data_IF_425023810525
#
_entry.id   IF_425023810525
#
_cell.length_a   1.000
_cell.length_b   1.000
_cell.length_c   1.000
_cell.angle_alpha   90.00
_cell.angle_beta   90.00
_cell.angle_gamma   90.00
#
_symmetry.space_group_name_H-M   'P 1'
#
loop_
_entity.id
_entity.type
_entity.pdbx_description
1 polymer ?
#
# COMPACT_ATOMS: atom_id res chain seq x y z
N UNK A 1 2.12 -23.42 29.00
CA UNK A 1 2.97 -23.07 28.05
C UNK A 1 2.21 -21.56 27.62
N UNK A 2 3.06 -20.23 27.88
CA UNK A 2 2.66 -19.27 27.68
C UNK A 2 2.16 -19.17 26.70
N UNK A 3 1.16 -19.03 25.86
CA UNK A 3 0.85 -18.36 24.56
C UNK A 3 1.88 -17.03 24.04
N UNK A 4 2.90 -16.99 23.69
CA UNK A 4 3.42 -16.38 23.06
C UNK A 4 2.33 -15.45 21.93
N UNK A 5 1.63 -14.19 22.11
CA UNK A 5 0.68 -13.98 21.17
C UNK A 5 2.14 -13.46 19.87
N UNK A 6 1.48 -13.96 18.63
CA UNK A 6 2.36 -13.50 17.51
C UNK A 6 2.98 -11.79 17.55
N UNK A 7 2.22 -11.30 18.31
CA UNK A 7 2.35 -10.02 18.36
C UNK A 7 3.11 -9.37 19.32
N UNK A 8 4.23 -10.23 20.20
CA UNK A 8 5.27 -10.09 21.12
C UNK A 8 6.77 -10.27 20.29
N UNK A 9 6.94 -10.77 18.83
CA UNK A 9 7.71 -10.46 17.73
C UNK A 9 7.66 -9.73 17.08
N UNK A 10 6.54 -9.19 16.52
CA UNK A 10 6.36 -8.10 15.31
C UNK A 10 6.92 -6.59 16.19
N UNK A 11 7.13 -6.49 17.58
CA UNK A 11 7.28 -4.87 18.21
C UNK A 11 8.75 -4.83 18.02
N UNK A 12 9.34 -6.25 17.20
CA UNK A 12 11.08 -5.94 17.48
C UNK A 12 11.16 -5.82 15.91
N UNK A 13 10.78 -5.69 14.89
CA UNK A 13 10.29 -5.52 13.60
C UNK A 13 11.00 -4.28 12.58
N UNK A 14 10.69 -3.01 13.58
CA UNK A 14 11.05 -1.76 12.80
C UNK A 14 11.88 -0.87 13.79
N UNK A 15 13.12 -0.81 14.04
CA UNK A 15 13.48 0.29 14.78
C UNK A 15 13.44 1.87 14.11
N UNK A 16 13.85 2.54 15.53
CA UNK A 16 13.74 3.98 14.43
C UNK A 16 14.90 4.39 13.82
N UNK A 17 16.42 3.85 14.08
CA UNK A 17 17.17 3.68 13.27
C UNK A 17 16.85 3.00 11.81
N UNK A 18 15.64 2.19 11.52
CA UNK A 18 15.32 1.68 9.87
C UNK A 18 14.63 2.99 9.31
N UNK A 19 14.71 4.47 10.27
CA UNK A 19 13.54 5.34 9.68
C UNK A 19 14.92 6.49 9.45
N UNK A 20 15.71 6.63 8.47
CA UNK A 20 16.67 7.30 7.61
C UNK A 20 16.47 8.65 6.99
N UNK A 21 14.92 9.26 6.62
CA UNK A 21 14.78 10.23 6.47
C UNK A 21 15.10 11.23 6.77
N UNK A 22 15.39 12.45 5.88
CA UNK A 22 15.01 14.14 5.94
C UNK A 22 13.60 14.49 6.65
N UNK A 23 13.66 15.26 6.97
CA UNK A 23 12.04 16.18 6.93
C UNK A 23 11.51 16.57 5.78
N UNK A 24 12.46 17.15 4.98
CA UNK A 24 12.16 16.84 3.19
C UNK A 24 11.53 15.80 2.37
N UNK A 25 12.21 14.78 3.04
CA UNK A 25 11.92 13.67 2.15
C UNK A 25 10.40 13.08 2.94
N UNK A 26 10.69 12.82 4.20
CA UNK A 26 9.39 13.16 4.91
C UNK A 26 7.81 13.64 4.63
N UNK A 27 8.01 15.40 4.22
CA UNK A 27 7.07 15.90 3.48
C UNK A 27 6.06 15.67 2.51
N UNK A 28 7.77 15.24 1.36
CA UNK A 28 7.24 14.85 0.11
C UNK A 28 6.34 13.69 0.07
N UNK A 29 6.67 12.82 0.84
CA UNK A 29 6.06 11.45 1.10
C UNK A 29 4.28 11.64 1.82
N UNK A 30 4.16 12.65 2.40
CA UNK A 30 3.13 13.27 3.03
C UNK A 30 2.28 13.50 2.07
N UNK A 31 2.90 14.66 1.04
CA UNK A 31 2.04 15.11 0.30
C UNK A 31 1.89 14.59 -0.97
N UNK A 32 2.51 13.60 -1.30
CA UNK A 32 1.95 13.02 -2.53
C UNK A 32 0.88 11.95 -1.61
N UNK A 33 0.66 11.31 -0.40
CA UNK A 33 -0.24 10.57 0.35
C UNK A 33 -1.54 11.11 0.30
N UNK A 34 -1.17 12.50 1.14
CA UNK A 34 -2.54 14.04 0.71
C UNK A 34 -3.21 13.90 -0.32
N UNK A 35 -2.47 13.45 -1.65
CA UNK A 35 -2.91 14.21 -2.97
C UNK A 35 -3.76 12.71 -3.21
N UNK A 36 -3.47 11.49 -2.80
CA UNK A 36 -4.20 10.52 -3.29
C UNK A 36 -5.32 9.70 -2.62
N UNK A 37 -5.60 10.88 -1.28
CA UNK A 37 -6.84 10.38 -0.24
C UNK A 37 -7.80 12.01 -0.18
N UNK A 38 -8.99 11.56 -0.01
CA UNK A 38 -9.89 12.08 0.31
C UNK A 38 -10.61 12.80 1.20
N UNK A 39 -10.16 13.09 2.15
CA UNK A 39 -9.68 13.63 4.03
C UNK A 39 -11.62 13.64 4.16
N UNK A 40 -12.28 14.26 3.55
CA UNK A 40 -13.52 15.10 3.37
C UNK A 40 -14.77 13.71 3.36
N UNK A 41 -14.41 13.11 2.19
CA UNK A 41 -14.98 11.96 2.24
C UNK A 41 -14.78 10.21 2.70
N UNK A 42 -13.28 10.91 3.32
CA UNK A 42 -12.80 9.62 3.56
C UNK A 42 -12.61 8.13 2.83
N UNK A 43 -11.96 8.42 1.60
CA UNK A 43 -11.90 7.60 0.35
C UNK A 43 -10.98 7.98 -0.35
N UNK A 44 -10.27 7.08 -1.05
CA UNK A 44 -9.55 7.39 -2.69
C UNK A 44 -9.98 8.26 -3.00
N UNK A 45 -8.87 9.71 -3.56
CA UNK A 45 -9.14 10.82 -4.66
C UNK A 45 -8.97 9.73 -6.01
N UNK A 46 -9.97 8.94 -6.47
CA UNK A 46 -9.32 7.82 -7.75
C UNK A 46 -9.11 8.50 -9.03
N UNK A 47 -9.86 10.39 -9.13
CA UNK A 47 -8.85 10.69 -10.31
C UNK A 47 -7.62 11.41 -10.38
N UNK A 48 -7.28 11.46 -9.02
CA UNK A 48 -5.89 11.73 -8.77
C UNK A 48 -4.58 10.88 -9.45
N UNK A 49 -5.04 9.50 -8.83
CA UNK A 49 -4.31 8.67 -9.55
C UNK A 49 -4.25 8.81 -11.49
N UNK A 50 -5.11 9.23 -12.07
CA UNK A 50 -4.52 9.37 -13.05
C UNK A 50 -3.06 10.22 -13.54
N UNK A 51 -2.16 10.92 -12.94
CA UNK A 51 -1.02 11.10 -12.76
C UNK A 51 -0.23 9.40 -13.23
N UNK A 52 -0.68 8.67 -13.28
CA UNK A 52 0.36 6.85 -13.35
C UNK A 52 -0.84 6.99 -14.52
N UNK A 53 0.25 6.62 -15.49
CA UNK A 53 0.24 6.18 -16.81
C UNK A 53 -1.03 4.95 -17.00
N UNK A 54 -0.86 3.45 -16.37
CA UNK A 54 -1.41 2.52 -16.38
C UNK A 54 -1.49 2.50 -14.86
N UNK A 55 -2.40 1.72 -14.50
CA UNK A 55 -2.71 1.02 -13.16
C UNK A 55 -3.59 -0.37 -13.27
N UNK A 56 -3.07 -1.16 -12.85
CA UNK A 56 -3.73 -2.52 -12.67
C UNK A 56 -3.74 -2.80 -11.12
N UNK A 57 -4.41 -4.20 -11.39
CA UNK A 57 -5.02 -5.01 -10.10
C UNK A 57 -4.97 -6.54 -10.13
N UNK A 58 -4.38 -7.37 -8.69
CA UNK A 58 -4.41 -8.30 -8.34
C UNK A 58 -5.60 -8.61 -7.22
N UNK A 59 -6.16 -9.43 -7.60
CA UNK A 59 -6.88 -10.13 -6.44
C UNK A 59 -6.63 -10.82 -5.70
N UNK A 60 -5.86 -11.05 -4.96
CA UNK A 60 -5.03 -11.65 -3.64
C UNK A 60 -5.68 -13.48 -2.86
N UNK A 61 -7.01 -13.03 -3.17
CA UNK A 61 -8.07 -14.04 -2.09
C UNK A 61 -8.11 -15.39 -3.28
N UNK A 62 -8.30 -14.83 -4.67
CA UNK A 62 -8.60 -16.46 -5.73
C UNK A 62 -7.11 -15.95 -6.40
N UNK A 63 -5.98 -15.52 -6.13
CA UNK A 63 -4.34 -16.00 -6.74
C UNK A 63 -3.55 -16.91 -5.75
N UNK A 64 -2.96 -17.71 -6.33
CA UNK A 64 -2.01 -18.76 -6.07
C UNK A 64 -0.31 -17.77 -4.71
N UNK A 65 0.05 -18.30 -4.08
CA UNK A 65 1.26 -17.24 -3.37
C UNK A 65 2.13 -16.93 -4.54
N UNK A 66 2.70 -18.17 -5.43
CA UNK A 66 3.32 -17.76 -6.27
C UNK A 66 3.28 -16.46 -7.31
N UNK A 67 2.05 -16.22 -7.46
CA UNK A 67 1.47 -15.36 -8.38
C UNK A 67 1.67 -14.00 -7.87
N UNK A 68 1.41 -13.82 -6.41
CA UNK A 68 1.21 -12.87 -5.61
C UNK A 68 2.30 -12.47 -5.24
N UNK A 69 3.57 -13.26 -5.05
CA UNK A 69 4.82 -12.98 -4.83
C UNK A 69 5.73 -12.42 -5.97
N UNK A 70 5.45 -13.17 -7.11
CA UNK A 70 5.91 -12.09 -8.55
C UNK A 70 5.47 -11.06 -9.05
N UNK A 71 3.70 -10.43 -8.43
CA UNK A 71 3.15 -9.54 -8.59
C UNK A 71 3.44 -8.27 -8.28
N UNK A 72 4.32 -8.44 -6.25
CA UNK A 72 4.58 -7.44 -5.72
C UNK A 72 6.28 -7.59 -6.19
N UNK A 73 7.13 -8.70 -6.04
CA UNK A 73 8.38 -8.53 -6.54
C UNK A 73 9.00 -8.01 -7.81
N UNK A 74 7.44 -7.87 -8.54
CA UNK A 74 7.85 -7.05 -10.10
C UNK A 74 8.24 -5.97 -9.77
N UNK A 75 7.47 -5.75 -8.82
CA UNK A 75 6.69 -3.66 -8.73
C UNK A 75 8.69 -3.42 -7.75
N UNK A 76 8.57 -4.37 -6.84
CA UNK A 76 9.62 -4.04 -5.75
C UNK A 76 11.46 -4.28 -6.69
N UNK A 77 11.53 -4.89 -7.82
CA UNK A 77 12.66 -5.19 -8.11
C UNK A 77 13.09 -3.57 -9.16
N UNK A 78 12.34 -2.89 -9.47
CA UNK A 78 12.15 -1.79 -10.08
C UNK A 78 12.94 -0.48 -9.82
N UNK A 79 12.97 0.11 -8.11
CA UNK A 79 13.01 0.92 -7.65
C UNK A 79 14.22 0.26 -6.44
N UNK A 80 15.07 1.46 -6.36
CA UNK A 80 16.54 1.11 -5.41
C UNK A 80 16.21 1.64 -4.02
N UNK A 81 15.05 2.49 -3.73
CA UNK A 81 14.30 2.78 -2.66
C UNK A 81 12.63 2.87 -3.07
N UNK A 82 11.87 2.48 -1.77
CA UNK A 82 10.79 2.73 -1.37
C UNK A 82 10.39 3.68 -0.39
N UNK A 83 8.92 4.16 -0.02
CA UNK A 83 8.58 4.61 1.09
C UNK A 83 7.13 3.68 1.37
N UNK A 84 6.99 3.52 2.24
CA UNK A 84 5.15 2.96 2.33
C UNK A 84 4.97 4.02 3.94
N UNK A 85 3.52 3.59 3.50
CA UNK A 85 2.24 4.61 4.53
C UNK A 85 1.07 3.62 5.10
N UNK A 86 0.59 3.03 5.83
CA UNK A 86 -0.60 3.02 6.01
C UNK A 86 -1.82 3.94 5.39
N UNK A 87 -2.71 3.27 4.95
CA UNK A 87 -4.00 3.92 4.69
C UNK A 87 -4.69 4.14 5.99
N UNK A 88 -4.68 5.49 5.96
CA UNK A 88 -6.18 6.15 6.68
C UNK A 88 -6.89 7.18 6.11
N UNK A 89 -7.62 7.14 6.81
CA UNK A 89 -8.75 8.47 5.78
C UNK A 89 -9.30 9.86 6.52
N UNK A 90 -8.54 9.79 7.93
CA UNK A 90 -9.03 11.18 8.86
C UNK A 90 -7.16 11.58 9.14
N UNK A 91 -7.45 12.64 9.55
CA UNK A 91 -6.59 13.86 9.52
C UNK A 91 -6.00 13.49 10.71
N UNK A 92 -6.95 12.74 11.94
CA UNK A 92 -6.08 12.95 13.10
C UNK A 92 -4.92 11.74 12.79
N UNK A 93 -6.06 10.18 12.13
CA UNK A 93 -4.89 9.28 12.08
C UNK A 93 -3.74 9.45 11.34
N UNK A 94 -3.68 10.63 10.41
CA UNK A 94 -2.26 10.67 9.79
C UNK A 94 -1.61 11.55 10.79
N UNK A 95 -1.99 12.41 11.12
CA UNK A 95 -0.95 13.00 12.11
C UNK A 95 -0.56 12.01 13.18
N UNK A 96 -0.84 11.46 13.46
CA UNK A 96 -0.77 10.59 14.49
C UNK A 96 0.48 9.28 14.53
N UNK A 97 0.22 8.84 12.87
CA UNK A 97 1.20 8.26 12.20
C UNK A 97 2.65 8.91 11.78
N UNK A 98 2.01 9.99 11.40
CA UNK A 98 3.90 11.17 11.30
C UNK A 98 4.15 11.62 12.75
N UNK A 99 3.30 11.75 13.62
CA UNK A 99 4.11 11.99 15.03
C UNK A 99 4.63 10.63 16.32
N UNK A 100 4.20 9.99 15.72
CA UNK A 100 4.33 8.06 16.85
C UNK A 100 5.42 7.40 15.72
N UNK A 101 5.70 7.50 14.90
CA UNK A 101 6.86 7.09 14.06
C UNK A 101 6.62 5.58 14.18
N UNK A 102 4.76 5.22 14.50
CA UNK A 102 4.62 3.76 14.52
C UNK A 102 3.46 3.27 13.76
N UNK A 103 2.57 2.55 12.92
CA UNK A 103 3.85 1.76 12.22
C UNK A 103 4.79 3.00 11.14
N UNK A 104 5.86 3.12 11.24
CA UNK A 104 6.75 3.95 10.46
C UNK A 104 6.32 4.41 8.92
N UNK A 105 6.14 5.96 8.56
CA UNK A 105 6.93 6.06 6.62
C UNK A 105 7.91 5.01 6.40
N UNK A 106 7.52 3.91 5.91
CA UNK A 106 8.37 2.72 6.05
C UNK A 106 10.16 2.61 5.54
N UNK A 107 10.89 2.43 5.80
CA UNK A 107 12.08 2.30 5.55
C UNK A 107 12.89 2.49 4.30
N UNK A 108 13.85 3.55 4.28
CA UNK A 108 15.08 3.99 2.50
C UNK A 108 15.73 2.66 2.80
N UNK A 109 14.82 1.63 2.57
CA UNK A 109 15.16 0.11 2.16
C UNK A 109 15.58 0.00 0.97
N UNK A 110 16.92 -0.78 0.49
CA UNK A 110 17.10 -1.61 -0.92
C UNK A 110 15.51 -2.16 -0.69
N UNK A 111 15.07 -2.13 -2.59
CA UNK A 111 14.06 -2.58 -2.39
C UNK A 111 14.27 -4.07 -2.59
N UNK A 112 13.32 -4.74 -1.95
CA UNK A 112 13.34 -6.37 -2.08
C UNK A 112 12.43 -7.07 -1.15
N UNK A 113 11.96 -8.38 -1.15
CA UNK A 113 11.07 -9.10 -0.35
C UNK A 113 11.10 -8.80 0.72
N UNK A 114 12.27 -8.47 1.80
CA UNK A 114 12.58 -8.51 3.24
C UNK A 114 11.76 -7.61 2.89
N UNK A 115 12.05 -6.33 2.58
CA UNK A 115 11.08 -4.97 3.30
C UNK A 115 10.13 -4.96 3.00
N UNK A 116 9.13 -5.78 1.89
CA UNK A 116 7.71 -5.90 2.12
C UNK A 116 7.48 -6.78 3.21
N UNK A 117 7.92 -8.00 3.60
CA UNK A 117 7.86 -9.20 4.73
C UNK A 117 7.77 -8.31 6.08
N UNK A 118 8.82 -7.06 6.38
CA UNK A 118 8.86 -6.07 7.16
C UNK A 118 7.68 -5.14 7.52
N UNK A 119 7.20 -4.87 6.02
CA UNK A 119 6.05 -3.59 6.70
C UNK A 119 4.84 -4.68 6.43
N UNK A 120 4.53 -5.70 5.84
CA UNK A 120 3.37 -6.47 6.41
C UNK A 120 3.41 -7.49 7.61
N UNK A 121 4.14 -7.06 8.41
CA UNK A 121 4.69 -8.09 9.92
C UNK A 121 4.40 -6.55 10.61
N UNK A 122 4.84 -5.83 10.61
CA UNK A 122 4.81 -4.53 11.11
C UNK A 122 3.26 -3.89 11.40
N UNK A 123 2.59 -4.20 10.45
CA UNK A 123 1.30 -3.58 10.24
C UNK A 123 -0.27 -4.69 10.62
N UNK A 124 -0.07 -6.18 10.72
CA UNK A 124 -0.86 -6.56 10.93
C UNK A 124 -0.86 -6.33 12.52
N UNK A 125 -0.04 -5.87 13.29
CA UNK A 125 -0.44 -5.27 14.52
C UNK A 125 -0.68 -4.12 15.13
N UNK A 126 -0.75 -3.38 14.32
CA UNK A 126 -1.42 -1.84 14.56
C UNK A 126 -2.68 -1.29 13.27
N UNK A 127 -2.59 -1.38 12.36
CA UNK A 127 -3.81 -0.77 11.63
C UNK A 127 -4.53 -1.79 10.50
N UNK A 128 -5.42 -1.13 10.04
CA UNK A 128 -6.62 -1.85 8.62
C UNK A 128 -5.95 -3.17 7.51
N UNK A 129 -4.67 -3.57 8.21
CA UNK A 129 -3.94 -3.88 6.87
C UNK A 129 -3.65 -3.40 5.14
N UNK A 130 -4.16 -1.89 5.37
CA UNK A 130 -3.49 -1.43 4.19
C UNK A 130 -2.58 -0.76 3.80
N UNK A 131 -1.53 -0.93 3.33
CA UNK A 131 -0.12 0.40 2.89
C UNK A 131 -0.98 0.80 1.68
N UNK A 132 0.12 1.66 1.30
CA UNK A 132 0.92 2.59 0.03
C UNK A 132 2.14 2.40 -0.40
N UNK A 133 2.56 2.09 -1.25
CA UNK A 133 4.38 1.95 -1.40
C UNK A 133 4.23 3.21 -2.48
N UNK A 134 5.47 3.61 -1.96
CA UNK A 134 5.52 4.67 -3.20
C UNK A 134 7.09 4.48 -3.74
N UNK A 135 7.31 4.47 -4.88
CA UNK A 135 8.86 4.29 -5.73
C UNK A 135 9.77 5.90 -4.78
N UNK A 136 10.77 6.17 -5.01
CA UNK A 136 11.71 7.04 -4.16
C UNK A 136 11.75 8.35 -4.96
N UNK A 137 10.99 8.18 -6.53
CA UNK A 137 10.80 9.26 -7.17
C UNK A 137 9.17 9.95 -7.03
N UNK A 138 8.13 9.03 -6.84
CA UNK A 138 7.06 9.13 -6.64
C UNK A 138 6.65 8.44 -8.04
N UNK A 139 7.07 8.01 -8.95
CA UNK A 139 6.96 8.05 -10.59
C UNK A 139 5.53 6.80 -10.74
N UNK A 140 5.64 5.46 -9.62
CA UNK A 140 5.18 5.00 -9.35
C UNK A 140 4.80 4.11 -7.76
N UNK A 141 3.75 3.43 -7.80
CA UNK A 141 2.71 3.06 -6.49
C UNK A 141 2.47 1.31 -6.80
N UNK A 142 2.61 1.21 -5.27
CA UNK A 142 1.84 0.10 -4.79
C UNK A 142 0.60 0.13 -3.66
N UNK A 143 -0.61 -0.37 -3.81
CA UNK A 143 -1.23 -0.41 -2.88
C UNK A 143 -1.60 -1.90 -2.65
N UNK A 144 -1.68 -1.84 -1.22
CA UNK A 144 -1.09 -3.46 -0.89
C UNK A 144 -1.98 -4.16 0.72
N UNK A 145 -3.15 -4.06 0.64
CA UNK A 145 -3.87 -4.99 1.16
C UNK A 145 -4.07 -6.52 1.26
N UNK A 146 -2.93 -7.15 2.01
CA UNK A 146 -2.73 -8.92 2.09
C UNK A 146 -3.79 -9.26 2.30
N UNK A 147 -4.20 -10.68 1.43
CA UNK A 147 -5.55 -11.56 1.93
C UNK A 147 -6.51 -10.78 1.27
N UNK A 148 -6.56 -9.86 0.28
CA UNK A 148 -8.03 -9.11 -0.62
C UNK A 148 -7.39 -8.42 -1.72
N UNK A 149 -6.17 -7.84 -1.70
CA UNK A 149 -5.90 -7.17 -2.90
C UNK A 149 -4.45 -6.48 -3.07
N UNK A 150 -3.89 -6.41 -4.50
CA UNK A 150 -3.12 -5.32 -4.95
C UNK A 150 -3.51 -4.73 -5.93
N UNK A 151 -3.18 -3.33 -6.02
CA UNK A 151 -2.84 -2.05 -6.76
C UNK A 151 -1.81 -1.44 -7.31
N UNK A 152 -1.42 -1.56 -8.28
CA UNK A 152 0.08 -0.74 -8.76
C UNK A 152 0.02 -0.20 -9.99
N UNK A 153 0.78 0.89 -9.99
CA UNK A 153 0.89 1.73 -11.32
C UNK A 153 2.03 0.30 -12.03
N UNK A 154 1.59 0.51 -13.27
CA UNK A 154 2.42 -0.18 -14.81
C UNK A 154 2.70 0.76 -15.58
N UNK A 155 3.42 0.27 -16.82
CA UNK A 155 3.68 0.61 -17.89
C UNK A 155 2.92 -0.17 -19.06
N UNK A 156 2.41 -1.03 -19.12
CA UNK A 156 1.34 -1.94 -19.73
C UNK A 156 0.01 -1.48 -19.11
N UNK A 157 -0.82 -1.08 -20.52
CA UNK A 157 -2.11 -1.79 -20.03
C UNK A 157 -2.60 -3.10 -20.19
N UNK A 158 -3.51 -2.91 -18.91
CA UNK A 158 -4.27 -3.92 -18.29
C UNK A 158 -5.82 -3.48 -18.27
N UNK A 159 -6.25 -4.41 -18.69
CA UNK A 159 -8.17 -4.79 -18.42
C UNK A 159 -8.76 -5.40 -17.47
N UNK A 160 -7.85 -5.37 -16.30
CA UNK A 160 -8.37 -6.11 -15.13
C UNK A 160 -9.94 -5.46 -14.75
N UNK A 161 -9.73 -3.97 -14.79
CA UNK A 161 -10.54 -3.36 -14.55
C UNK A 161 -12.14 -3.37 -14.81
N UNK A 162 -12.59 -4.11 -16.40
CA UNK A 162 -13.16 -4.67 -17.09
C UNK A 162 -13.74 -5.95 -16.49
N UNK A 163 -13.18 -6.89 -15.66
CA UNK A 163 -13.45 -7.90 -15.15
C UNK A 163 -14.44 -7.40 -13.89
N UNK A 164 -13.70 -6.56 -12.87
CA UNK A 164 -14.73 -6.04 -11.61
C UNK A 164 -15.88 -5.06 -11.79
N UNK A 165 -16.26 -4.78 -12.91
CA UNK A 165 -16.95 -3.85 -13.43
C UNK A 165 -18.44 -5.31 -13.76
N UNK A 166 -18.36 -5.95 -14.20
CA UNK A 166 -18.93 -7.53 -14.78
C UNK A 166 -18.70 -8.37 -13.27
N UNK A 167 -18.71 -7.94 -12.41
CA UNK A 167 -18.69 -8.77 -11.32
C UNK A 167 -18.43 -10.49 -11.23
N UNK A 168 -16.88 -10.36 -12.10
CA UNK A 168 -16.45 -11.36 -11.83
C UNK A 168 -15.51 -12.26 -10.75
N UNK A 169 -15.67 -11.21 -9.58
CA UNK A 169 -15.01 -11.23 -8.82
C UNK A 169 -15.63 -11.35 -7.66
N UNK A 170 -15.98 -12.11 -6.35
CA UNK A 170 -16.59 -12.23 -5.13
C UNK A 170 -15.80 -11.25 -4.01
N UNK A 171 -16.42 -10.28 -3.73
CA UNK A 171 -15.61 -8.64 -2.70
C UNK A 171 -16.68 -8.92 -1.84
N UNK A 172 -15.41 -8.80 -0.68
CA UNK A 172 -16.91 -8.05 0.57
C UNK A 172 -16.60 -6.51 -0.10
N UNK A 173 -18.21 -6.00 0.80
CA UNK A 173 -18.88 -4.36 0.18
C UNK A 173 -17.72 -3.25 0.09
N UNK A 174 -17.18 -3.34 1.27
CA UNK A 174 -15.54 -2.13 1.22
C UNK A 174 -14.74 -2.71 0.62
N UNK A 175 -13.94 -3.30 0.39
CA UNK A 175 -12.86 -4.00 -1.32
C UNK A 175 -13.80 -3.61 -2.51
N UNK A 176 -14.73 -3.71 -2.27
CA UNK A 176 -15.79 -3.87 -3.78
C UNK A 176 -15.90 -2.29 -4.55
N UNK A 177 -16.29 -1.33 -2.97
CA UNK A 177 -16.14 -0.34 -3.56
C UNK A 177 -15.38 0.84 -4.06
N UNK A 178 -14.10 -0.02 -3.16
CA UNK A 178 -12.47 0.63 -3.89
C UNK A 178 -12.30 0.10 -4.90
N UNK A 179 -12.12 -0.59 -5.31
CA UNK A 179 -12.10 -1.29 -6.52
C UNK A 179 -12.79 -0.92 -7.86
N UNK A 180 -13.97 -0.92 -7.29
CA UNK A 180 -15.58 0.04 -8.33
C UNK A 180 -15.18 1.72 -8.84
N UNK A 181 -14.40 1.93 -7.23
CA UNK A 181 -13.56 3.38 -8.18
C UNK A 181 -12.61 3.76 -8.68
N UNK A 182 -11.33 3.21 -8.36
CA UNK A 182 -10.41 2.74 -9.38
C UNK A 182 -10.66 2.25 -11.02
N UNK A 183 -12.30 1.24 -10.79
CA UNK A 183 -12.66 0.96 -12.45
C UNK A 183 -13.02 1.68 -13.19
N UNK A 184 -13.88 2.90 -12.31
CA UNK A 184 -14.76 3.57 -13.05
C UNK A 184 -14.17 5.15 -13.43
N UNK A 185 -12.61 4.81 -13.15
CA UNK A 185 -11.85 5.94 -13.84
C UNK A 185 -11.06 5.52 -14.89
N UNK A 186 -10.40 3.93 -14.53
CA UNK A 186 -9.05 3.35 -15.38
C UNK A 186 -9.78 2.34 -16.69
N UNK A 187 -11.09 2.29 -16.47
CA UNK A 187 -11.62 1.69 -18.19
C UNK A 187 -11.27 1.92 -18.96
#
# INVERSE_FOLDING_TARGET
MASNSWYEDYKKTLDKNDILFSEDEIEKVFNNYKYLINFDKEEYNYDNFRKYKFIEFLDDDYSDECRTDLYISGFLKEFDCLYAIPVVFSYDDLNHIKNENIPPIAMKSRSNNRFFKKCVGSLISYYSGEFVIFSEDFSSFLIAKPGHYFIKSTDKKNYCWNDVLLDKYEFYDYDRNVLLGFAKVFK
#
